data_IF_532289285695
#
_entry.id   IF_532289285695
#
_cell.length_a   1.000
_cell.length_b   1.000
_cell.length_c   1.000
_cell.angle_alpha   90.00
_cell.angle_beta   90.00
_cell.angle_gamma   90.00
#
_symmetry.space_group_name_H-M   'P 1'
#
loop_
_entity.id
_entity.type
_entity.pdbx_description
1 polymer ?
#
# COMPACT_ATOMS: atom_id res chain seq x y z
N UNK A 1 -11.25 4.00 -9.48
CA UNK A 1 -11.01 2.86 -11.51
C UNK A 1 -10.13 1.74 -11.28
N UNK A 2 -10.29 1.00 -10.36
CA UNK A 2 -10.05 -0.61 -10.38
C UNK A 2 -10.64 -1.16 -11.51
N UNK A 3 -11.50 -1.22 -11.89
CA UNK A 3 -12.05 -1.72 -13.38
C UNK A 3 -10.92 -1.37 -14.52
N UNK A 4 -10.35 0.23 -15.02
CA UNK A 4 -9.55 0.26 -15.36
C UNK A 4 -8.14 0.36 -15.49
N UNK A 5 -7.98 -0.60 -14.06
CA UNK A 5 -6.44 -0.74 -13.45
C UNK A 5 -6.20 -2.26 -13.76
N UNK A 6 -7.05 -2.96 -13.40
CA UNK A 6 -7.37 -4.13 -14.05
C UNK A 6 -7.47 -4.49 -15.60
N UNK A 7 -7.76 -3.60 -16.12
CA UNK A 7 -8.22 -3.64 -17.89
C UNK A 7 -6.28 -3.09 -18.34
N UNK A 8 -6.05 -2.75 -18.11
CA UNK A 8 -4.24 -1.94 -17.87
C UNK A 8 -3.57 -3.48 -17.85
N UNK A 9 -3.49 -3.55 -16.57
CA UNK A 9 -2.44 -5.31 -16.57
C UNK A 9 -2.94 -6.28 -17.79
N UNK A 10 -4.36 -6.61 -17.58
CA UNK A 10 -4.54 -7.44 -18.62
C UNK A 10 -4.16 -7.16 -19.86
N UNK A 11 -4.34 -5.92 -20.28
CA UNK A 11 -4.21 -5.69 -21.86
C UNK A 11 -2.07 -5.66 -21.78
N UNK A 12 -1.46 -5.43 -20.82
CA UNK A 12 -0.17 -4.92 -20.79
C UNK A 12 0.41 -6.70 -21.08
N UNK A 13 -0.56 -7.44 -20.34
CA UNK A 13 -0.11 -9.19 -20.41
C UNK A 13 -0.31 -9.22 -21.44
N UNK A 14 -1.23 -9.32 -22.06
CA UNK A 14 -1.70 -9.75 -23.48
C UNK A 14 -0.21 -8.90 -24.66
N UNK A 15 0.32 -7.62 -24.64
CA UNK A 15 0.65 -7.35 -25.34
C UNK A 15 2.12 -8.05 -25.23
N UNK A 16 2.74 -8.25 -23.78
CA UNK A 16 3.90 -8.60 -23.87
C UNK A 16 4.15 -10.38 -23.99
N UNK A 17 2.49 -10.70 -24.30
CA UNK A 17 2.74 -12.33 -24.66
C UNK A 17 3.16 -12.51 -26.04
N UNK A 18 2.65 -11.74 -26.98
CA UNK A 18 2.80 -11.52 -28.42
C UNK A 18 4.33 -11.17 -28.55
N UNK A 19 4.76 -10.63 -27.47
CA UNK A 19 6.28 -10.00 -27.81
C UNK A 19 7.24 -10.79 -27.76
N UNK A 20 6.96 -11.53 -26.41
CA UNK A 20 7.98 -12.07 -25.42
C UNK A 20 7.68 -12.79 -24.57
N UNK A 21 7.91 -14.56 -25.25
CA UNK A 21 7.29 -15.68 -24.21
C UNK A 21 8.00 -15.76 -22.73
N UNK A 22 9.15 -15.32 -22.62
CA UNK A 22 10.04 -15.94 -21.42
C UNK A 22 9.52 -14.67 -20.45
N UNK A 23 9.53 -13.47 -21.13
CA UNK A 23 8.79 -12.26 -20.08
C UNK A 23 7.52 -12.60 -19.52
N UNK A 24 6.85 -13.06 -20.24
CA UNK A 24 5.62 -13.07 -20.06
C UNK A 24 5.30 -14.18 -18.51
N UNK A 25 6.30 -15.44 -19.05
CA UNK A 25 6.40 -15.91 -17.87
C UNK A 25 7.23 -15.88 -16.36
N UNK A 26 7.66 -14.62 -16.38
CA UNK A 26 8.33 -13.96 -15.36
C UNK A 26 7.45 -12.85 -14.91
N UNK A 27 6.85 -12.35 -15.67
CA UNK A 27 5.39 -11.53 -14.87
C UNK A 27 4.12 -12.32 -14.50
N UNK A 28 4.02 -13.42 -14.98
CA UNK A 28 2.87 -14.86 -14.46
C UNK A 28 3.27 -15.08 -13.03
N UNK A 29 4.62 -15.42 -12.88
CA UNK A 29 4.93 -15.37 -11.63
C UNK A 29 5.31 -14.55 -10.27
N UNK A 30 6.11 -13.30 -10.88
CA UNK A 30 6.16 -11.69 -10.22
C UNK A 30 4.74 -10.97 -9.71
N UNK A 31 3.38 -11.31 -10.94
CA UNK A 31 2.15 -10.73 -10.11
C UNK A 31 1.48 -11.36 -8.88
N UNK A 32 1.61 -12.82 -9.22
CA UNK A 32 0.88 -13.42 -7.76
C UNK A 32 1.84 -13.16 -6.35
N UNK A 33 3.50 -13.16 -6.48
CA UNK A 33 4.47 -12.54 -5.59
C UNK A 33 3.54 -11.01 -4.94
N UNK A 34 3.70 -10.21 -5.99
CA UNK A 34 3.51 -9.12 -5.62
C UNK A 34 1.59 -8.82 -4.79
N UNK A 35 1.03 -9.46 -5.30
CA UNK A 35 -0.31 -9.38 -4.98
C UNK A 35 -0.22 -9.97 -3.38
N UNK A 36 0.48 -11.07 -3.25
CA UNK A 36 0.15 -11.65 -1.90
C UNK A 36 0.85 -10.72 -1.19
N UNK A 37 1.84 -10.24 -1.36
CA UNK A 37 3.17 -9.54 -0.51
C UNK A 37 1.82 -7.67 -0.32
N UNK A 38 1.50 -7.54 -1.28
CA UNK A 38 0.24 -6.18 -1.17
C UNK A 38 -0.83 -6.57 -0.37
N UNK A 39 -1.42 -7.66 -0.22
CA UNK A 39 -2.37 -8.04 0.60
C UNK A 39 -2.00 -7.92 1.84
N UNK A 40 -0.75 -8.91 2.17
CA UNK A 40 -0.32 -8.72 3.56
C UNK A 40 -0.33 -7.50 4.50
N UNK A 41 0.44 -6.60 3.59
CA UNK A 41 0.80 -5.37 3.59
C UNK A 41 0.25 -4.87 4.45
N UNK A 42 -1.59 -4.72 3.53
CA UNK A 42 -2.74 -4.11 3.36
C UNK A 42 -3.30 -4.93 4.23
N UNK A 43 -3.23 -5.78 5.27
CA UNK A 43 -3.94 -6.41 6.10
C UNK A 43 -4.01 -5.56 7.07
N UNK A 44 -2.29 -5.35 7.64
CA UNK A 44 -1.73 -5.01 8.79
C UNK A 44 -2.23 -3.45 9.15
N UNK A 45 -2.13 -2.53 7.64
CA UNK A 45 -2.43 -1.39 7.44
C UNK A 45 -4.05 -1.28 7.49
N UNK A 46 -4.84 -1.89 7.44
CA UNK A 46 -6.48 -1.40 7.81
C UNK A 46 -6.53 -2.23 9.42
N UNK A 47 -5.98 -2.68 9.77
CA UNK A 47 -5.78 -2.99 11.29
C UNK A 47 -5.56 -1.91 11.92
N UNK A 48 -4.48 -1.07 11.46
CA UNK A 48 -3.99 -0.13 12.19
C UNK A 48 -4.62 1.15 12.15
N UNK A 49 -5.37 1.17 11.03
CA UNK A 49 -6.65 2.20 10.59
C UNK A 49 -7.92 2.23 11.35
N UNK A 50 -8.30 1.12 11.54
CA UNK A 50 -9.56 0.64 12.53
C UNK A 50 -9.25 1.27 13.59
N UNK A 51 -7.86 0.71 13.93
CA UNK A 51 -7.54 1.43 15.85
C UNK A 51 -7.38 2.63 15.75
N UNK A 52 -6.38 3.21 14.52
CA UNK A 52 -6.54 4.92 14.92
C UNK A 52 -8.10 5.46 14.85
N UNK A 53 -9.10 5.28 13.60
CA UNK A 53 -10.67 5.45 14.29
C UNK A 53 -10.98 5.29 14.82
N UNK A 54 -10.69 4.13 16.23
CA UNK A 54 -11.46 4.11 17.41
C UNK A 54 -10.92 4.50 18.35
N UNK A 55 -9.69 5.03 18.71
CA UNK A 55 -9.05 6.38 19.40
C UNK A 55 -9.57 7.32 19.19
N UNK A 56 -9.31 7.82 17.98
CA UNK A 56 -9.78 9.12 17.42
C UNK A 56 -11.46 9.75 17.65
N UNK A 57 -12.23 8.54 18.00
CA UNK A 57 -13.45 8.53 17.96
C UNK A 57 -13.91 8.82 19.36
N UNK A 58 -12.76 8.09 20.38
CA UNK A 58 -13.14 7.95 21.83
C UNK A 58 -12.71 9.42 22.17
N UNK A 59 -11.51 9.98 22.35
CA UNK A 59 -11.23 11.37 22.10
C UNK A 59 -12.02 12.24 21.85
N UNK A 60 -12.29 12.15 20.81
CA UNK A 60 -13.40 13.44 19.97
C UNK A 60 -14.67 13.65 20.88
N UNK A 61 -15.59 11.94 21.37
CA UNK A 61 -16.43 11.65 21.72
C UNK A 61 -16.34 12.20 23.50
N UNK A 62 -15.20 12.38 23.87
CA UNK A 62 -15.09 12.88 25.63
C UNK A 62 -15.31 13.90 25.45
N UNK A 63 -14.87 14.96 24.61
CA UNK A 63 -15.08 16.72 24.74
C UNK A 63 -16.17 16.80 25.07
N UNK A 64 -17.50 16.74 24.06
CA UNK A 64 -18.89 16.43 23.80
C UNK A 64 -19.74 16.13 25.56
N UNK A 65 -19.28 15.09 25.61
CA UNK A 65 -19.49 14.48 27.17
C UNK A 65 -19.00 15.36 28.18
N UNK A 66 -18.17 15.53 28.50
CA UNK A 66 -17.73 16.61 29.31
C UNK A 66 -18.13 17.99 29.09
N UNK A 67 -18.22 18.54 27.83
CA UNK A 67 -18.93 19.82 28.66
C UNK A 67 -20.25 19.66 28.78
N UNK A 68 -20.80 18.54 28.32
CA UNK A 68 -22.62 18.42 28.57
C UNK A 68 -23.00 17.82 30.38
N UNK A 69 -21.73 17.70 31.15
CA UNK A 69 -21.81 17.38 32.10
C UNK A 69 -20.70 18.10 32.91
N UNK A 70 -20.55 19.19 32.68
CA UNK A 70 -19.78 20.34 33.42
C UNK A 70 -19.73 20.29 34.67
N UNK A 71 -21.00 21.13 34.76
CA UNK A 71 -21.63 21.88 36.05
C UNK A 71 -21.49 20.61 37.08
N UNK A 72 -21.83 19.51 36.69
CA UNK A 72 -21.75 17.85 37.72
C UNK A 72 -20.35 17.69 37.66
N UNK A 73 -19.62 17.96 37.20
CA UNK A 73 -17.81 17.33 37.06
C UNK A 73 -17.37 18.61 38.19
N UNK A 74 -17.88 19.91 38.12
CA UNK A 74 -17.66 21.48 38.87
C UNK A 74 -18.29 20.63 40.57
N UNK A 75 -19.43 20.15 40.97
CA UNK A 75 -19.80 19.56 41.92
C UNK A 75 -19.18 18.86 42.21
N UNK A 76 -18.47 17.91 41.67
CA UNK A 76 -17.89 16.93 42.33
C UNK A 76 -16.28 17.08 42.59
N UNK A 77 -16.16 18.08 41.72
CA UNK A 77 -14.81 18.40 41.69
C UNK A 77 -13.63 17.35 41.26
N UNK A 78 -14.36 17.20 40.06
CA UNK A 78 -13.58 16.07 39.65
C UNK A 78 -12.73 16.73 37.89
N UNK A 79 -12.48 18.09 37.97
CA UNK A 79 -11.87 18.32 36.85
C UNK A 79 -10.50 17.56 36.42
N UNK A 80 -9.69 17.25 37.47
CA UNK A 80 -8.31 17.09 37.12
C UNK A 80 -8.37 15.50 36.56
N UNK A 81 -9.68 14.73 37.15
CA UNK A 81 -9.81 13.08 36.89
C UNK A 81 -10.38 13.42 35.27
N UNK A 82 -11.22 14.16 34.70
CA UNK A 82 -11.43 14.18 33.57
C UNK A 82 -10.24 14.51 32.44
N UNK A 83 -9.75 15.42 33.20
CA UNK A 83 -8.58 16.08 32.16
C UNK A 83 -7.53 15.07 32.12
N UNK A 84 -7.00 14.12 32.95
CA UNK A 84 -6.33 12.49 33.19
C UNK A 84 -6.89 12.03 32.27
N UNK A 85 -8.14 11.60 31.97
CA UNK A 85 -8.81 10.59 31.38
C UNK A 85 -8.55 10.98 29.98
N UNK A 86 -8.65 12.59 29.48
CA UNK A 86 -8.56 13.08 28.20
C UNK A 86 -7.12 12.79 27.64
N UNK A 87 -6.05 13.18 28.21
CA UNK A 87 -4.94 12.61 28.06
C UNK A 87 -4.09 11.54 27.78
N UNK A 88 -4.94 10.23 28.67
CA UNK A 88 -5.03 9.24 27.98
C UNK A 88 -5.66 8.36 26.91
N UNK A 89 -6.90 9.41 26.14
CA UNK A 89 -7.36 9.08 25.00
C UNK A 89 -6.56 9.58 23.96
N UNK A 90 -6.09 10.87 24.00
CA UNK A 90 -5.40 11.43 23.31
C UNK A 90 -3.99 10.84 23.33
N UNK A 91 -3.35 10.33 24.13
CA UNK A 91 -2.28 9.42 23.99
C UNK A 91 -2.12 8.18 23.35
N UNK A 92 -3.09 7.27 23.51
CA UNK A 92 -3.98 6.40 23.15
C UNK A 92 -4.02 6.49 21.25
N UNK A 93 -4.57 7.58 21.37
CA UNK A 93 -4.94 8.21 19.86
C UNK A 93 -3.66 8.19 18.99
N UNK A 94 -2.41 9.11 19.67
CA UNK A 94 -1.38 9.25 18.92
C UNK A 94 -0.68 8.08 18.92
N UNK A 95 -0.64 6.91 19.81
CA UNK A 95 0.50 5.82 19.58
C UNK A 95 -0.64 5.23 18.26
N UNK A 96 -1.39 5.52 17.78
CA UNK A 96 -2.66 4.49 16.85
C UNK A 96 -2.09 5.21 15.84
N UNK A 97 -2.07 6.77 15.80
CA UNK A 97 -1.77 7.35 14.41
C UNK A 97 -0.56 7.58 14.01
N UNK A 98 0.48 6.74 15.21
CA UNK A 98 1.80 7.03 14.55
C UNK A 98 2.28 5.17 14.50
N UNK A 99 1.55 4.23 14.59
CA UNK A 99 1.41 3.02 13.69
C UNK A 99 0.75 2.96 12.77
N UNK A 100 -0.39 3.58 12.40
CA UNK A 100 -0.78 3.81 10.99
C UNK A 100 0.06 4.91 9.60
N UNK A 101 1.10 5.97 9.96
CA UNK A 101 1.90 6.53 9.46
C UNK A 101 2.87 5.56 9.10
N UNK A 102 3.36 5.01 10.29
CA UNK A 102 4.51 4.05 9.94
C UNK A 102 4.36 2.94 8.54
N UNK A 103 3.01 2.45 8.43
CA UNK A 103 2.98 1.60 7.46
C UNK A 103 2.51 2.14 6.41
N UNK A 104 2.21 3.44 6.66
CA UNK A 104 1.69 4.17 5.31
C UNK A 104 3.71 4.64 4.48
N UNK A 105 4.05 5.26 5.83
CA UNK A 105 5.79 5.60 5.11
C UNK A 105 6.53 4.73 4.40
N UNK A 106 5.77 2.75 5.07
CA UNK A 106 6.69 2.08 4.29
C UNK A 106 6.80 1.56 3.15
N UNK A 107 4.98 1.62 3.21
CA UNK A 107 4.54 0.73 1.63
C UNK A 107 5.09 1.30 0.21
N UNK A 108 5.02 2.97 0.25
CA UNK A 108 5.59 3.35 -1.27
C UNK A 108 6.72 3.13 -1.52
N UNK A 109 7.92 2.96 -0.48
CA UNK A 109 9.32 2.95 -0.55
C UNK A 109 9.54 1.62 -0.75
N UNK A 110 9.02 0.40 -0.28
CA UNK A 110 9.24 -0.99 -0.59
C UNK A 110 8.39 -1.41 -2.05
N UNK A 111 7.45 -0.54 -2.38
CA UNK A 111 6.72 -0.99 -3.60
C UNK A 111 8.29 -0.64 -4.74
N UNK A 112 8.50 0.71 -4.37
CA UNK A 112 9.53 1.60 -5.39
C UNK A 112 10.61 0.66 -5.33
N UNK A 113 11.41 -0.01 -3.93
CA UNK A 113 12.85 -0.65 -3.84
C UNK A 113 12.04 -1.92 -5.03
N UNK A 114 11.04 -2.80 -4.82
CA UNK A 114 10.68 -3.92 -5.53
C UNK A 114 11.02 -3.58 -6.72
N UNK A 115 10.31 -2.18 -7.71
CA UNK A 115 10.59 -1.73 -8.88
C UNK A 115 11.50 -1.94 -9.24
N UNK A 116 12.28 -1.51 -8.50
CA UNK A 116 13.66 -1.22 -9.16
C UNK A 116 14.45 -2.29 -8.87
N UNK A 117 14.45 -2.94 -8.11
CA UNK A 117 14.90 -4.57 -8.28
C UNK A 117 14.71 -5.27 -9.45
N UNK A 118 13.31 -5.46 -9.51
CA UNK A 118 12.94 -5.92 -10.93
C UNK A 118 13.37 -5.47 -12.12
N UNK A 119 13.92 -4.50 -12.26
CA UNK A 119 13.91 -3.08 -13.48
C UNK A 119 15.68 -3.94 -13.88
N UNK A 120 16.43 -3.75 -12.37
CA UNK A 120 17.82 -4.23 -11.99
C UNK A 120 18.00 -5.61 -12.60
N UNK A 121 16.97 -6.49 -12.05
CA UNK A 121 17.17 -7.82 -12.68
C UNK A 121 16.76 -8.06 -13.97
N UNK A 122 16.07 -7.13 -14.59
CA UNK A 122 15.75 -7.61 -16.03
C UNK A 122 17.27 -7.12 -17.24
N UNK A 123 17.85 -5.98 -16.58
CA UNK A 123 18.67 -5.25 -17.13
C UNK A 123 20.43 -6.45 -16.94
N UNK A 124 19.91 -6.76 -16.15
CA UNK A 124 21.54 -7.63 -15.61
C UNK A 124 21.01 -8.89 -16.57
N UNK A 125 20.24 -9.53 -16.92
CA UNK A 125 19.95 -10.55 -17.57
C UNK A 125 20.09 -9.82 -19.12
N UNK A 126 19.71 -9.12 -19.44
CA UNK A 126 19.77 -8.19 -20.64
C UNK A 126 21.36 -8.18 -21.14
N UNK A 127 22.18 -7.69 -20.28
CA UNK A 127 23.44 -7.58 -20.14
C UNK A 127 24.45 -8.68 -20.51
N UNK A 128 23.51 -9.59 -19.73
CA UNK A 128 24.63 -11.13 -19.79
C UNK A 128 25.11 -11.62 -20.41
N UNK A 129 24.98 -11.30 -21.92
CA UNK A 129 25.43 -11.88 -23.51
C UNK A 129 25.80 -13.10 -23.63
N UNK A 130 24.81 -14.04 -23.05
CA UNK A 130 24.70 -15.45 -23.20
C UNK A 130 23.46 -15.36 -24.53
N UNK A 131 23.39 -16.07 -25.14
CA UNK A 131 23.18 -16.27 -26.22
C UNK A 131 21.59 -16.95 -26.46
N UNK A 132 22.00 -17.82 -25.88
CA UNK A 132 20.92 -18.48 -25.31
C UNK A 132 19.12 -17.60 -23.92
N UNK A 133 20.20 -16.86 -23.25
CA UNK A 133 19.43 -16.45 -22.71
C UNK A 133 18.49 -14.79 -23.50
N UNK A 134 19.75 -14.62 -24.61
CA UNK A 134 19.32 -13.68 -25.32
C UNK A 134 17.73 -13.68 -26.23
N UNK A 135 17.92 -15.24 -26.72
CA UNK A 135 17.47 -15.66 -27.78
C UNK A 135 16.01 -16.27 -26.93
N UNK A 136 15.94 -16.70 -25.53
CA UNK A 136 14.88 -16.93 -25.05
C UNK A 136 13.82 -15.51 -24.39
N UNK A 137 14.58 -14.62 -23.85
CA UNK A 137 13.80 -13.39 -23.83
C UNK A 137 14.09 -12.80 -25.07
N UNK A 138 14.12 -12.62 -26.15
CA UNK A 138 14.06 -12.09 -27.35
C UNK A 138 14.69 -10.61 -27.68
N UNK A 139 15.85 -10.43 -26.61
CA UNK A 139 16.11 -8.78 -26.05
C UNK A 139 17.13 -8.41 -26.86
N UNK A 140 16.64 -7.05 -27.76
CA UNK A 140 17.53 -6.42 -28.52
C UNK A 140 17.55 -5.18 -27.46
N UNK A 141 18.64 -4.25 -27.92
CA UNK A 141 18.84 -2.88 -27.15
C UNK A 141 17.54 -2.19 -26.54
N UNK A 142 16.55 -1.98 -27.67
CA UNK A 142 14.99 -1.50 -27.67
C UNK A 142 14.13 -2.05 -27.02
N UNK A 143 14.16 -4.06 -26.75
CA UNK A 143 12.87 -4.29 -26.33
C UNK A 143 13.20 -4.36 -24.72
N UNK A 144 14.27 -4.18 -24.58
CA UNK A 144 14.81 -3.90 -23.02
C UNK A 144 14.05 -2.79 -22.09
N UNK A 145 14.28 -1.60 -23.22
CA UNK A 145 13.54 0.16 -22.93
C UNK A 145 11.94 -0.07 -22.84
N UNK A 146 11.24 -1.11 -23.69
CA UNK A 146 10.16 -1.20 -24.16
C UNK A 146 9.80 -2.10 -22.29
N UNK A 147 10.14 -3.00 -22.11
CA UNK A 147 10.16 -3.61 -20.63
C UNK A 147 10.18 -2.78 -19.78
N UNK A 148 11.20 -2.00 -19.12
CA UNK A 148 11.53 -1.33 -18.56
C UNK A 148 9.98 -0.58 -17.95
N UNK A 149 9.76 0.47 -19.50
CA UNK A 149 8.32 0.74 -19.17
C UNK A 149 7.05 -0.13 -18.66
N UNK A 150 7.05 -0.77 -19.53
CA UNK A 150 5.59 -2.32 -19.07
C UNK A 150 5.55 -2.48 -17.60
N UNK A 151 6.74 -2.51 -16.85
CA UNK A 151 6.91 -3.02 -15.18
C UNK A 151 6.67 -2.07 -15.02
N UNK A 152 7.20 -0.62 -14.84
CA UNK A 152 6.76 0.45 -14.35
C UNK A 152 5.14 1.03 -14.38
N UNK A 153 4.68 0.68 -15.42
CA UNK A 153 3.16 0.43 -15.98
C UNK A 153 2.33 -0.63 -15.41
N UNK A 154 3.05 -1.55 -15.01
CA UNK A 154 2.32 -2.64 -13.86
C UNK A 154 2.39 -2.74 -12.28
N UNK A 155 3.22 -1.79 -11.87
CA UNK A 155 3.60 -1.25 -10.69
C UNK A 155 2.76 -0.19 -10.11
N UNK A 156 2.44 0.59 -11.32
CA UNK A 156 1.37 2.13 -10.80
C UNK A 156 0.32 1.46 -10.56
N UNK A 157 -0.72 0.84 -11.34
CA UNK A 157 -1.69 0.18 -10.80
C UNK A 157 -1.88 -0.74 -9.72
N UNK A 158 -0.72 -1.73 -9.39
CA UNK A 158 -0.79 -2.42 -8.19
C UNK A 158 -1.20 -0.91 -6.91
N UNK A 159 -0.36 -0.28 -6.91
CA UNK A 159 -0.16 0.89 -6.28
C UNK A 159 -1.80 1.74 -6.01
N UNK A 160 -1.93 2.11 -6.98
CA UNK A 160 -3.21 2.52 -6.92
C UNK A 160 -4.57 1.72 -6.25
N UNK A 161 -4.38 0.52 -6.83
CA UNK A 161 -5.16 -0.61 -6.15
C UNK A 161 -5.57 -0.84 -5.05
N UNK A 162 -3.69 -0.82 -4.82
CA UNK A 162 -3.85 -1.23 -2.84
C UNK A 162 -4.83 0.05 -2.31
N UNK A 163 -4.57 1.53 -2.37
CA UNK A 163 -4.56 2.65 -2.11
C UNK A 163 -6.67 3.00 -2.22
N UNK A 164 -6.64 2.31 -3.32
CA UNK A 164 -8.08 2.43 -3.31
C UNK A 164 -8.80 1.26 -2.84
N UNK A 165 -8.29 0.51 -2.45
CA UNK A 165 -9.23 -0.94 -1.62
C UNK A 165 -9.13 -0.31 -0.01
N UNK A 166 -7.89 0.21 0.30
CA UNK A 166 -7.47 1.02 1.50
C UNK A 166 -8.71 1.86 1.93
N UNK A 167 -9.05 2.70 0.77
CA UNK A 167 -9.92 3.77 0.64
C UNK A 167 -11.59 3.75 1.22
N UNK A 168 -11.80 2.22 0.17
CA UNK A 168 -13.35 1.94 0.47
C UNK A 168 -13.44 0.95 1.92
N UNK A 169 -12.27 0.04 2.19
CA UNK A 169 -12.17 -0.59 3.48
C UNK A 169 -12.78 1.06 4.56
N UNK A 170 -11.58 2.02 4.84
CA UNK A 170 -11.75 2.79 5.87
C UNK A 170 -13.34 3.61 5.33
N UNK A 171 -13.74 3.37 4.45
CA UNK A 171 -15.00 4.24 3.84
C UNK A 171 -16.46 3.43 4.87
N UNK A 172 -16.02 1.96 5.03
CA UNK A 172 -17.09 0.92 5.47
C UNK A 172 -16.92 1.07 6.53
N UNK A 173 -15.80 1.43 7.57
CA UNK A 173 -15.63 1.02 8.75
C UNK A 173 -16.08 2.26 9.87
#
# INVERSE_FOLDING_TARGET
SMFADACKIISILVVIWFKNKGLTLVFIILLPFLFIFTRHVQKNMLAAQIMNRRAVSRASGHVPQTLKNIRTIHCFGKEKYMEKQYDEYINDSYHAMEKTNFYDAVYSPVILILNAVVVAAVMLLSSSGNSAVLTFFGMSAGTAVAVMNYISQIFSPVESLGMEIQTIQSAIA
#
